data_IF_449798913121
#
_entry.id   IF_449798913121
#
_cell.length_a   1.000
_cell.length_b   1.000
_cell.length_c   1.000
_cell.angle_alpha   90.00
_cell.angle_beta   90.00
_cell.angle_gamma   90.00
#
_symmetry.space_group_name_H-M   'P 1'
#
loop_
_entity.id
_entity.type
_entity.pdbx_description
1 polymer ?
#
# COMPACT_ATOMS: atom_id res chain seq x y z
N UNK A 1 59.96 -58.28 -19.34
CA UNK A 1 60.80 -59.01 -18.83
C UNK A 1 61.57 -57.32 -18.05
N UNK A 2 62.36 -57.75 -17.26
CA UNK A 2 63.05 -57.28 -16.04
C UNK A 2 62.77 -55.87 -15.47
N UNK A 3 62.19 -55.46 -14.27
CA UNK A 3 62.72 -54.36 -13.10
C UNK A 3 64.23 -54.32 -13.46
N UNK A 4 64.88 -53.66 -13.04
CA UNK A 4 65.76 -53.25 -11.97
C UNK A 4 65.29 -52.63 -10.31
N UNK A 5 65.35 -52.72 -9.31
CA UNK A 5 65.54 -52.06 -8.10
C UNK A 5 66.80 -51.37 -8.15
N UNK A 6 66.62 -49.91 -7.51
CA UNK A 6 67.69 -49.18 -6.73
C UNK A 6 67.01 -48.33 -5.88
N UNK A 7 66.54 -48.50 -4.68
CA UNK A 7 67.40 -48.51 -3.44
C UNK A 7 67.16 -46.91 -2.69
N UNK A 8 66.51 -46.58 -1.72
CA UNK A 8 66.24 -46.34 -0.28
C UNK A 8 67.42 -45.60 -0.02
N UNK A 9 66.90 -43.90 -0.17
CA UNK A 9 68.63 -43.16 0.66
C UNK A 9 67.43 -42.07 1.28
N UNK A 10 67.30 -42.72 2.36
CA UNK A 10 66.96 -41.89 3.46
C UNK A 10 67.32 -40.66 3.64
N UNK A 11 67.51 -39.53 3.08
CA UNK A 11 67.59 -38.13 2.99
C UNK A 11 67.16 -37.69 4.20
N UNK A 12 67.65 -36.59 5.49
CA UNK A 12 66.69 -35.89 6.56
C UNK A 12 66.20 -35.03 5.48
N UNK A 13 64.72 -34.68 5.77
CA UNK A 13 63.70 -33.07 5.42
C UNK A 13 64.16 -32.48 6.23
N UNK A 14 65.22 -31.28 6.10
CA UNK A 14 65.28 -30.70 6.29
C UNK A 14 64.65 -29.61 5.48
N UNK A 15 63.37 -29.19 6.33
CA UNK A 15 62.56 -28.04 6.32
C UNK A 15 63.24 -26.99 6.00
N UNK A 16 63.64 -26.40 4.27
CA UNK A 16 63.92 -24.99 4.17
C UNK A 16 62.58 -24.90 4.12
N UNK A 17 62.48 -23.64 4.91
CA UNK A 17 61.25 -23.04 4.40
C UNK A 17 61.78 -21.63 3.02
N UNK A 18 61.22 -22.08 1.86
CA UNK A 18 61.03 -21.45 0.56
C UNK A 18 60.55 -20.11 1.23
N UNK A 19 60.85 -19.12 1.44
CA UNK A 19 60.15 -18.09 0.77
C UNK A 19 60.15 -17.84 -0.36
N UNK A 20 58.70 -18.30 -0.91
CA UNK A 20 58.08 -18.01 -2.24
C UNK A 20 57.92 -16.64 -1.89
N UNK A 21 58.56 -15.70 -2.77
CA UNK A 21 58.03 -14.42 -2.85
C UNK A 21 57.43 -14.39 -4.14
N UNK A 22 56.43 -15.15 -3.95
CA UNK A 22 55.32 -15.27 -5.28
C UNK A 22 54.80 -13.56 -5.07
N UNK A 23 55.81 -12.64 -5.91
CA UNK A 23 55.21 -11.35 -6.10
C UNK A 23 54.09 -11.57 -7.18
N UNK A 24 52.77 -11.36 -6.72
CA UNK A 24 51.12 -11.33 -7.52
C UNK A 24 51.67 -9.98 -8.63
N UNK A 25 51.65 -10.69 -9.49
CA UNK A 25 51.78 -9.67 -10.76
C UNK A 25 50.54 -9.16 -11.02
N UNK A 26 50.03 -7.75 -10.51
CA UNK A 26 48.73 -6.87 -10.75
C UNK A 26 48.62 -6.51 -12.03
N UNK A 27 47.83 -7.32 -12.55
CA UNK A 27 47.74 -6.77 -14.18
C UNK A 27 46.69 -5.56 -14.06
N UNK A 28 47.29 -4.53 -13.99
CA UNK A 28 46.71 -3.03 -14.36
C UNK A 28 46.26 -3.03 -14.98
N UNK A 29 44.78 -3.00 -15.66
CA UNK A 29 43.57 -2.85 -16.94
C UNK A 29 43.69 -1.04 -16.55
N UNK A 30 43.93 -0.66 -18.27
CA UNK A 30 43.49 1.29 -18.00
C UNK A 30 42.10 1.40 -17.81
N UNK A 31 41.81 2.68 -17.31
CA UNK A 31 40.36 2.94 -17.30
C UNK A 31 39.27 3.05 -18.28
N UNK A 32 38.35 2.60 -18.61
CA UNK A 32 37.52 2.81 -19.58
C UNK A 32 36.88 3.89 -19.56
N UNK A 33 37.05 5.02 -18.87
CA UNK A 33 37.11 6.54 -19.36
C UNK A 33 37.21 7.59 -18.85
N UNK A 34 37.62 8.51 -18.53
CA UNK A 34 38.10 9.31 -17.76
C UNK A 34 38.13 9.19 -16.63
N UNK A 35 39.55 10.23 -15.72
CA UNK A 35 39.14 9.39 -14.08
C UNK A 35 39.10 10.89 -13.54
N UNK A 36 38.36 10.57 -12.00
CA UNK A 36 37.96 11.67 -11.43
C UNK A 36 39.61 12.81 -11.39
N UNK A 37 39.62 14.29 -11.63
CA UNK A 37 40.56 15.07 -11.35
C UNK A 37 41.84 14.83 -12.25
N UNK A 38 41.70 14.59 -13.34
CA UNK A 38 42.56 13.86 -14.44
C UNK A 38 43.10 15.35 -14.95
N UNK A 39 42.26 16.65 -14.86
CA UNK A 39 42.85 18.40 -15.18
C UNK A 39 43.64 18.91 -14.33
N UNK A 40 43.61 17.92 -13.19
CA UNK A 40 44.70 18.72 -11.63
C UNK A 40 46.01 17.76 -12.14
N UNK A 41 46.05 17.06 -12.77
CA UNK A 41 47.72 16.37 -12.71
C UNK A 41 48.55 16.72 -13.55
N UNK A 42 49.80 17.28 -12.44
CA UNK A 42 51.06 17.79 -12.75
C UNK A 42 50.71 19.34 -12.62
N UNK A 43 50.02 19.87 -12.53
CA UNK A 43 49.96 21.09 -11.98
C UNK A 43 50.06 21.55 -10.91
N UNK A 44 50.36 22.69 -10.58
CA UNK A 44 51.40 23.28 -9.25
C UNK A 44 50.31 23.26 -7.86
N UNK A 45 50.68 22.67 -6.74
CA UNK A 45 49.34 22.71 -5.55
C UNK A 45 49.06 23.94 -5.11
N UNK A 46 50.69 24.66 -5.14
CA UNK A 46 50.11 26.18 -4.27
C UNK A 46 49.61 26.79 -5.03
N UNK A 47 49.60 27.00 -6.44
CA UNK A 47 49.29 27.84 -7.68
C UNK A 47 47.59 27.69 -7.80
N UNK A 48 47.20 26.56 -7.20
CA UNK A 48 45.52 26.46 -7.70
C UNK A 48 44.72 26.82 -6.51
N UNK A 49 43.42 27.35 -7.17
CA UNK A 49 42.38 27.70 -6.20
C UNK A 49 41.73 26.79 -5.39
N UNK A 50 41.81 26.86 -3.90
CA UNK A 50 41.28 26.32 -2.80
C UNK A 50 39.81 26.40 -2.62
N UNK A 51 39.13 25.27 -2.38
CA UNK A 51 37.47 25.53 -2.22
C UNK A 51 37.35 26.15 -0.74
N UNK A 52 38.08 26.41 0.19
CA UNK A 52 38.33 27.08 0.92
C UNK A 52 36.79 27.20 2.01
N UNK A 53 35.94 26.44 1.55
CA UNK A 53 34.62 26.38 2.34
C UNK A 53 34.35 25.12 2.08
N UNK A 54 33.23 24.18 3.07
CA UNK A 54 32.66 23.50 2.26
C UNK A 54 31.45 23.12 1.93
N UNK A 55 30.86 24.43 1.80
CA UNK A 55 29.98 24.57 0.83
C UNK A 55 29.95 24.49 -0.56
N UNK A 56 31.44 25.25 -1.35
CA UNK A 56 31.79 25.43 -2.55
C UNK A 56 32.22 24.09 -3.35
N UNK A 57 32.72 23.06 -2.04
CA UNK A 57 33.37 22.01 -2.31
C UNK A 57 31.41 21.21 -2.89
N UNK A 58 30.86 21.03 -1.98
CA UNK A 58 29.77 20.42 -1.65
C UNK A 58 29.33 20.29 -3.00
N UNK A 59 28.46 21.71 -3.49
CA UNK A 59 28.03 22.15 -4.57
C UNK A 59 28.92 21.70 -6.32
N UNK A 60 30.20 21.58 -5.73
CA UNK A 60 30.97 20.76 -6.98
C UNK A 60 30.66 19.22 -7.22
N UNK A 61 30.32 18.72 -5.97
CA UNK A 61 30.09 17.12 -5.84
C UNK A 61 29.01 17.16 -6.25
N UNK A 62 27.62 18.02 -6.04
CA UNK A 62 26.43 17.62 -6.42
C UNK A 62 25.94 17.57 -7.69
N UNK A 63 27.11 18.60 -8.62
CA UNK A 63 27.15 18.10 -9.96
C UNK A 63 27.59 17.16 -10.93
N UNK A 64 28.93 16.70 -9.76
CA UNK A 64 29.59 15.89 -10.54
C UNK A 64 28.84 14.45 -10.41
N UNK A 65 27.38 14.14 -8.92
CA UNK A 65 27.30 13.22 -8.56
C UNK A 65 25.55 12.87 -9.55
N UNK A 66 25.51 14.11 -10.05
CA UNK A 66 24.48 14.16 -11.07
C UNK A 66 24.69 13.51 -12.77
N UNK A 67 25.97 13.45 -13.34
CA UNK A 67 26.75 13.32 -14.36
C UNK A 67 26.59 11.81 -14.22
N UNK A 68 26.73 11.26 -15.76
CA UNK A 68 26.17 9.93 -16.03
C UNK A 68 28.27 9.05 -15.63
N UNK A 69 28.30 8.54 -15.30
CA UNK A 69 29.81 7.68 -14.96
C UNK A 69 30.22 6.47 -15.62
N UNK A 70 31.23 6.03 -16.03
CA UNK A 70 31.13 5.04 -16.84
C UNK A 70 32.02 3.75 -15.44
N UNK A 71 31.90 4.09 -14.51
CA UNK A 71 31.82 3.04 -13.27
C UNK A 71 30.35 2.95 -12.49
N UNK A 72 29.78 1.66 -11.61
CA UNK A 72 28.78 1.54 -11.38
C UNK A 72 28.72 2.59 -9.82
N UNK A 73 27.58 3.30 -10.50
CA UNK A 73 26.90 4.03 -9.65
C UNK A 73 26.05 3.92 -8.99
N UNK A 74 25.70 4.56 -7.43
CA UNK A 74 24.25 4.22 -6.66
C UNK A 74 23.17 4.47 -7.37
N UNK A 75 23.29 5.58 -7.75
CA UNK A 75 22.26 5.95 -9.15
C UNK A 75 21.29 4.79 -10.00
N UNK A 76 22.60 4.31 -10.19
CA UNK A 76 22.31 3.00 -11.48
C UNK A 76 21.61 1.54 -11.28
N UNK A 77 21.89 1.21 -9.44
CA UNK A 77 21.44 0.66 -8.75
C UNK A 77 19.79 0.88 -8.45
N UNK A 78 19.49 2.15 -7.88
CA UNK A 78 17.87 2.56 -7.84
C UNK A 78 17.11 2.23 -9.14
N UNK A 79 17.89 2.72 -10.62
CA UNK A 79 17.31 2.77 -11.58
C UNK A 79 16.78 1.40 -11.79
N UNK A 80 17.90 0.19 -12.04
CA UNK A 80 17.67 -1.07 -12.24
C UNK A 80 16.82 -1.97 -11.39
N UNK A 81 16.35 -1.50 -10.00
CA UNK A 81 15.95 -1.84 -9.72
C UNK A 81 14.58 -1.70 -9.11
N UNK A 82 14.09 -0.54 -10.28
CA UNK A 82 12.93 -0.25 -10.10
C UNK A 82 12.16 -1.24 -10.89
N UNK A 83 11.40 -2.24 -10.20
CA UNK A 83 10.12 -2.76 -11.35
C UNK A 83 9.05 -2.55 -10.77
N UNK A 84 8.27 -2.38 -11.89
CA UNK A 84 7.43 -1.69 -11.79
C UNK A 84 5.84 -2.64 -11.72
N UNK A 85 5.34 -2.72 -10.23
CA UNK A 85 4.59 -3.86 -10.31
C UNK A 85 3.10 -2.97 -11.03
N UNK A 86 2.27 -3.33 -11.22
CA UNK A 86 1.11 -3.15 -12.03
C UNK A 86 0.23 -3.15 -10.70
N UNK A 87 -0.16 -2.39 -10.01
CA UNK A 87 -1.03 -2.14 -9.04
C UNK A 87 -2.54 -2.59 -9.10
N UNK A 88 -2.92 -2.14 -10.17
CA UNK A 88 -4.13 -2.60 -10.42
C UNK A 88 -4.30 -4.42 -10.51
N UNK A 89 -3.75 -4.67 -10.75
CA UNK A 89 -3.69 -6.09 -11.22
C UNK A 89 -3.40 -7.16 -9.85
N UNK A 90 -2.25 -6.09 -9.03
CA UNK A 90 -2.16 -6.77 -7.58
C UNK A 90 -3.62 -6.48 -6.66
N UNK A 91 -4.20 -5.63 -6.46
CA UNK A 91 -5.38 -5.52 -6.34
C UNK A 91 -6.74 -6.30 -6.62
N UNK A 92 -6.97 -6.43 -7.80
CA UNK A 92 -7.68 -7.08 -8.32
C UNK A 92 -7.49 -8.82 -7.72
N UNK A 93 -6.35 -9.23 -7.79
CA UNK A 93 -5.58 -10.77 -7.41
C UNK A 93 -6.11 -10.70 -5.47
N UNK A 94 -5.81 -9.53 -4.95
CA UNK A 94 -5.83 -9.33 -3.69
C UNK A 94 -7.52 -9.51 -2.88
N UNK A 95 -8.20 -8.81 -4.05
CA UNK A 95 -9.53 -8.77 -4.18
C UNK A 95 -10.07 -10.28 -3.98
N UNK A 96 -9.42 -11.09 -4.79
CA UNK A 96 -10.54 -12.30 -5.06
C UNK A 96 -9.72 -13.42 -3.84
N UNK A 97 -8.04 -12.92 -3.42
CA UNK A 97 -7.65 -14.07 -2.81
C UNK A 97 -7.95 -13.58 -1.19
N UNK A 98 -6.87 -12.47 -0.48
CA UNK A 98 -6.53 -12.38 0.58
C UNK A 98 -7.47 -11.20 1.37
N UNK A 99 -8.32 -10.52 0.67
CA UNK A 99 -8.83 -9.41 0.62
C UNK A 99 -10.02 -9.53 1.69
N UNK A 100 -10.71 -9.95 1.78
CA UNK A 100 -11.77 -10.52 2.66
C UNK A 100 -11.09 -10.77 4.20
N UNK A 101 -10.36 -11.22 4.32
CA UNK A 101 -9.45 -11.55 5.59
C UNK A 101 -8.94 -10.18 5.87
N UNK A 102 -8.41 -9.20 4.84
CA UNK A 102 -7.23 -7.99 5.37
C UNK A 102 -8.87 -7.38 5.80
N UNK A 103 -9.78 -6.91 5.10
CA UNK A 103 -10.90 -6.26 5.57
C UNK A 103 -11.65 -6.44 6.54
N UNK A 104 -11.51 -7.88 7.43
CA UNK A 104 -11.78 -8.22 8.51
C UNK A 104 -11.13 -7.90 9.59
N UNK A 105 -9.85 -7.86 9.56
CA UNK A 105 -8.86 -7.14 10.44
C UNK A 105 -9.10 -5.97 10.62
N UNK A 106 -9.07 -4.94 9.16
CA UNK A 106 -8.90 -3.52 9.29
C UNK A 106 -10.62 -3.16 10.70
N UNK A 107 -11.46 -3.73 9.74
CA UNK A 107 -12.61 -4.20 10.69
C UNK A 107 -12.90 -3.85 12.51
N UNK A 108 -12.09 -5.00 12.47
CA UNK A 108 -11.41 -5.21 13.97
C UNK A 108 -10.65 -4.59 14.49
N UNK A 109 -9.67 -4.17 13.98
CA UNK A 109 -8.85 -2.52 14.48
C UNK A 109 -9.77 -1.39 14.66
N UNK A 110 -10.54 -1.40 13.81
CA UNK A 110 -11.63 -0.12 14.04
C UNK A 110 -12.62 -0.37 14.76
N UNK A 111 -12.83 -1.60 15.33
CA UNK A 111 -13.98 -2.56 16.84
C UNK A 111 -14.97 -2.63 15.77
N UNK A 112 -15.25 -2.20 14.79
CA UNK A 112 -16.77 -2.43 14.14
C UNK A 112 -17.61 -3.80 14.57
N UNK A 113 -16.99 -4.76 14.64
CA UNK A 113 -17.89 -6.11 15.36
C UNK A 113 -17.97 -5.91 16.96
N UNK A 114 -17.05 -4.71 17.00
CA UNK A 114 -17.79 -4.75 18.49
C UNK A 114 -18.57 -4.03 19.29
N UNK A 115 -18.58 -3.32 18.26
CA UNK A 115 -19.49 -1.94 18.74
C UNK A 115 -21.30 -2.18 17.84
N UNK A 116 -21.04 -3.09 17.24
CA UNK A 116 -22.79 -3.32 16.27
C UNK A 116 -22.81 -4.82 16.36
N UNK A 117 -22.02 -5.67 16.74
CA UNK A 117 -22.35 -7.12 16.57
C UNK A 117 -21.73 -7.75 17.97
N UNK A 118 -21.23 -7.46 19.07
CA UNK A 118 -20.79 -7.64 20.48
C UNK A 118 -19.52 -8.65 19.92
N UNK A 119 -19.67 -9.79 20.31
CA UNK A 119 -18.53 -10.60 19.89
C UNK A 119 -18.44 -11.18 18.67
N UNK A 120 -19.92 -11.37 17.90
CA UNK A 120 -19.62 -11.76 16.19
C UNK A 120 -18.45 -11.11 15.13
N UNK A 121 -17.99 -11.97 14.79
CA UNK A 121 -17.17 -11.51 13.71
C UNK A 121 -17.95 -12.19 12.40
N UNK A 122 -17.58 -11.74 11.03
CA UNK A 122 -17.97 -12.32 10.09
C UNK A 122 -16.57 -11.81 8.77
N UNK A 123 -16.64 -12.56 7.91
CA UNK A 123 -15.79 -12.59 6.69
C UNK A 123 -16.70 -11.91 5.70
N UNK A 124 -16.52 -10.67 4.93
CA UNK A 124 -16.81 -9.57 4.25
C UNK A 124 -16.46 -10.64 2.92
N UNK A 125 -17.35 -11.71 2.05
CA UNK A 125 -17.23 -12.53 0.83
C UNK A 125 -17.62 -11.32 -0.46
N UNK A 126 -18.67 -10.88 -0.42
CA UNK A 126 -18.95 -9.75 -1.63
C UNK A 126 -18.47 -8.55 -1.52
N UNK A 127 -17.58 -8.24 -2.01
CA UNK A 127 -16.71 -6.65 -2.63
C UNK A 127 -17.75 -5.73 -2.27
N UNK A 128 -18.24 -4.84 -1.83
CA UNK A 128 -18.64 -3.90 -1.91
C UNK A 128 -18.05 -2.55 -2.53
N UNK A 129 -18.51 -1.81 -3.05
CA UNK A 129 -17.53 -0.96 -4.22
C UNK A 129 -18.82 0.81 -3.86
N UNK A 130 -18.37 1.42 -3.05
CA UNK A 130 -19.01 2.40 -2.55
C UNK A 130 -18.47 3.71 -3.66
N UNK A 131 -19.17 4.28 -4.21
CA UNK A 131 -18.30 5.58 -4.59
C UNK A 131 -19.29 7.12 -4.47
N UNK A 132 -18.48 8.12 -3.71
CA UNK A 132 -19.45 9.49 -4.01
C UNK A 132 -19.58 9.90 -4.81
N UNK A 133 -20.59 11.22 -5.82
CA UNK A 133 -20.68 11.93 -6.50
C UNK A 133 -20.09 12.87 -6.37
N UNK A 134 -18.53 13.53 -6.82
CA UNK A 134 -18.24 15.17 -6.49
C UNK A 134 -18.14 15.99 -7.89
N UNK A 135 -18.60 16.84 -8.08
CA UNK A 135 -18.88 18.17 -8.81
C UNK A 135 -17.35 18.28 -9.19
N UNK A 136 -16.38 18.36 -8.68
CA UNK A 136 -14.93 18.92 -8.97
C UNK A 136 -13.96 17.69 -9.46
N UNK A 137 -14.29 16.65 -8.96
CA UNK A 137 -12.64 15.58 -8.77
C UNK A 137 -14.04 14.20 -9.68
N UNK A 138 -15.27 13.97 -10.06
CA UNK A 138 -15.84 13.30 -10.89
C UNK A 138 -16.01 11.77 -9.31
N UNK A 139 -15.42 11.26 -9.31
CA UNK A 139 -15.72 9.83 -8.02
C UNK A 139 -14.99 9.70 -7.12
N UNK A 140 -15.35 9.60 -5.67
CA UNK A 140 -14.80 9.69 -4.26
C UNK A 140 -14.60 7.94 -4.53
N UNK A 141 -14.14 7.26 -4.62
CA UNK A 141 -14.06 5.58 -3.74
C UNK A 141 -14.18 5.93 -2.37
N UNK A 142 -14.89 5.37 -1.89
CA UNK A 142 -14.72 4.53 -0.28
C UNK A 142 -14.32 3.25 -0.02
N UNK A 143 -13.04 3.33 0.81
CA UNK A 143 -12.20 2.13 1.35
C UNK A 143 -12.68 1.73 2.46
N UNK A 144 -11.63 1.07 3.03
CA UNK A 144 -11.80 0.19 4.74
C UNK A 144 -11.28 1.47 5.86
N UNK A 145 -11.65 2.87 5.59
CA UNK A 145 -11.04 3.49 7.07
C UNK A 145 -10.14 4.57 6.24
N UNK A 146 -10.71 5.07 4.94
CA UNK A 146 -10.67 6.51 4.00
C UNK A 146 -11.23 7.73 4.67
N UNK A 147 -10.88 8.79 4.98
CA UNK A 147 -11.49 10.20 5.19
C UNK A 147 -12.29 10.63 4.12
N UNK A 148 -13.77 10.96 4.06
CA UNK A 148 -14.52 11.74 3.04
C UNK A 148 -15.06 12.80 3.70
N UNK A 149 -14.84 13.92 2.97
CA UNK A 149 -15.78 15.15 4.19
C UNK A 149 -17.39 15.08 3.70
N UNK A 150 -17.81 15.52 4.89
CA UNK A 150 -19.37 15.73 5.37
C UNK A 150 -20.01 16.73 3.84
N UNK A 151 -19.59 17.47 3.41
CA UNK A 151 -19.52 18.11 1.79
C UNK A 151 -19.90 17.29 1.26
N UNK A 152 -19.38 16.51 0.55
CA UNK A 152 -18.95 15.32 -0.53
C UNK A 152 -19.59 14.12 -0.33
N UNK A 153 -20.41 13.87 0.85
CA UNK A 153 -21.20 13.03 1.79
C UNK A 153 -22.59 13.64 2.06
N UNK A 154 -23.02 14.82 0.56
CA UNK A 154 -24.03 15.23 1.06
C UNK A 154 -25.56 14.73 0.18
N UNK A 155 -25.15 13.75 -0.79
CA UNK A 155 -25.93 13.42 -2.01
C UNK A 155 -25.71 11.98 -1.15
N UNK A 156 -26.49 10.80 -1.66
CA UNK A 156 -26.89 9.23 -1.59
C UNK A 156 -25.56 9.19 -2.44
N UNK A 157 -25.14 7.52 -2.30
CA UNK A 157 -23.82 7.19 -3.28
C UNK A 157 -24.14 6.13 -4.25
N UNK A 158 -23.71 5.94 -4.74
CA UNK A 158 -23.44 4.92 -5.99
C UNK A 158 -22.90 3.54 -5.46
N UNK A 159 -23.58 2.77 -5.56
CA UNK A 159 -23.22 1.31 -4.66
C UNK A 159 -23.49 0.36 -5.45
N UNK A 160 -22.24 -0.39 -5.80
CA UNK A 160 -22.43 -1.39 -6.57
C UNK A 160 -21.30 -3.19 -6.31
N UNK A 161 -22.24 -3.78 -6.15
CA UNK A 161 -21.77 -4.96 -5.49
C UNK A 161 -22.17 -6.39 -6.83
N UNK A 162 -21.24 -7.60 -6.58
CA UNK A 162 -21.38 -8.81 -7.32
C UNK A 162 -22.77 -9.27 -6.75
N UNK A 163 -23.89 -9.36 -7.27
CA UNK A 163 -24.87 -10.13 -6.77
C UNK A 163 -25.29 -11.76 -7.51
N UNK A 164 -26.02 -12.80 -7.48
CA UNK A 164 -26.60 -13.63 -7.87
C UNK A 164 -28.04 -13.53 -8.74
N UNK A 165 -28.15 -13.61 -9.38
CA UNK A 165 -29.61 -13.07 -10.41
C UNK A 165 -30.61 -13.88 -9.49
N UNK A 166 -31.66 -13.23 -8.51
CA UNK A 166 -32.45 -13.34 -8.04
C UNK A 166 -32.69 -13.16 -6.65
N UNK A 167 -31.45 -13.17 -6.32
CA UNK A 167 -31.31 -12.81 -4.73
C UNK A 167 -31.48 -11.40 -4.53
N UNK A 168 -31.94 -11.50 -2.98
CA UNK A 168 -32.41 -10.29 -2.22
C UNK A 168 -31.50 -9.87 -1.60
N UNK A 169 -31.14 -8.29 -1.39
CA UNK A 169 -30.43 -7.82 -0.36
C UNK A 169 -30.42 -6.70 0.55
N UNK A 170 -29.53 -6.26 1.57
CA UNK A 170 -30.14 -5.21 2.30
C UNK A 170 -29.10 -4.33 2.96
N UNK A 171 -29.01 -3.19 2.43
CA UNK A 171 -27.86 -2.00 2.53
C UNK A 171 -28.15 -1.06 3.26
N UNK A 172 -27.47 -1.04 4.99
CA UNK A 172 -27.90 -0.27 5.81
C UNK A 172 -26.20 0.12 6.15
N UNK A 173 -26.21 1.81 6.22
CA UNK A 173 -25.66 2.64 6.35
C UNK A 173 -25.81 3.52 8.23
N UNK A 174 -24.74 2.90 9.22
CA UNK A 174 -24.74 3.35 10.18
C UNK A 174 -23.85 4.08 10.94
N UNK A 175 -23.91 5.04 11.81
CA UNK A 175 -22.67 5.45 12.62
C UNK A 175 -22.83 5.22 14.07
N UNK A 176 -21.99 4.21 14.14
CA UNK A 176 -21.75 4.23 16.28
C UNK A 176 -21.12 5.27 16.87
N UNK A 177 -20.63 6.37 16.04
CA UNK A 177 -20.15 7.35 17.28
C UNK A 177 -20.30 8.50 16.73
N UNK A 178 -22.14 8.73 16.55
CA UNK A 178 -22.38 9.72 16.07
C UNK A 178 -23.63 10.15 16.90
N UNK A 179 -23.81 9.53 18.11
CA UNK A 179 -25.15 9.88 18.66
C UNK A 179 -24.66 10.71 19.63
N UNK A 180 -25.69 11.81 19.49
CA UNK A 180 -25.20 13.02 20.79
C UNK A 180 -25.74 12.94 22.47
N UNK A 181 -26.83 12.05 22.64
CA UNK A 181 -27.33 11.56 23.74
C UNK A 181 -26.93 10.54 25.18
N UNK A 182 -27.08 8.99 24.10
CA UNK A 182 -26.47 7.81 24.91
C UNK A 182 -25.27 7.51 23.60
N UNK A 183 -24.79 6.58 24.48
CA UNK A 183 -23.16 6.31 24.35
C UNK A 183 -23.58 4.77 23.48
N UNK A 184 -23.94 4.32 23.53
CA UNK A 184 -24.50 2.79 23.07
C UNK A 184 -25.44 2.63 22.00
N UNK A 185 -26.46 3.81 21.67
CA UNK A 185 -26.85 3.94 20.59
C UNK A 185 -26.37 4.51 18.83
N UNK A 186 -26.83 4.35 18.08
CA UNK A 186 -25.97 4.25 16.67
C UNK A 186 -27.01 5.42 15.93
N UNK A 187 -26.93 5.99 15.01
CA UNK A 187 -27.53 6.50 14.11
C UNK A 187 -27.89 6.40 12.33
N UNK A 188 -28.69 5.43 12.47
CA UNK A 188 -29.05 4.91 11.22
C UNK A 188 -29.39 6.04 9.80
N UNK A 189 -28.43 6.07 9.04
CA UNK A 189 -28.33 6.92 7.92
C UNK A 189 -29.25 6.59 6.04
N UNK A 190 -28.93 5.41 6.48
CA UNK A 190 -29.66 4.90 5.21
C UNK A 190 -29.72 3.37 5.66
N UNK A 191 -31.01 2.91 4.89
CA UNK A 191 -31.42 1.90 4.86
C UNK A 191 -32.27 1.40 4.00
N UNK A 192 -31.68 0.28 3.04
CA UNK A 192 -32.56 -0.14 1.54
C UNK A 192 -32.75 -1.42 1.62
N UNK A 193 -33.56 -2.11 1.95
CA UNK A 193 -34.38 -3.66 2.11
C UNK A 193 -34.94 -3.68 0.51
N UNK A 194 -34.57 -5.64 0.46
CA UNK A 194 -35.14 -5.99 -0.37
C UNK A 194 -34.31 -5.46 -2.07
N UNK A 195 -33.14 -5.27 -2.40
CA UNK A 195 -32.77 -5.01 -3.20
C UNK A 195 -32.50 -6.31 -4.13
N UNK A 196 -33.54 -6.07 -5.17
CA UNK A 196 -33.12 -7.06 -6.36
C UNK A 196 -31.54 -7.40 -7.49
N UNK A 197 -31.18 -8.52 -6.66
CA UNK A 197 -29.82 -8.34 -7.47
C UNK A 197 -28.61 -7.02 -7.21
N UNK A 198 -28.16 -6.11 -7.88
CA UNK A 198 -27.35 -5.04 -7.76
C UNK A 198 -27.85 -3.99 -7.87
N UNK A 199 -29.11 -4.06 -8.24
CA UNK A 199 -29.75 -2.67 -7.97
C UNK A 199 -30.53 -1.84 -6.86
N UNK A 200 -29.72 -1.28 -6.47
CA UNK A 200 -30.16 -0.58 -5.26
C UNK A 200 -31.11 0.64 -5.58
N UNK A 201 -31.41 1.23 -6.29
CA UNK A 201 -32.69 1.86 -6.73
C UNK A 201 -33.80 1.52 -6.97
N UNK A 202 -34.21 -0.06 -7.30
CA UNK A 202 -34.97 -0.83 -6.93
C UNK A 202 -35.56 -1.16 -6.20
N UNK A 203 -34.37 -1.03 -4.50
CA UNK A 203 -34.83 -1.67 -3.32
C UNK A 203 -35.72 -0.66 -2.59
N UNK A 204 -36.55 -1.16 -1.64
CA UNK A 204 -37.76 -0.71 -1.18
C UNK A 204 -36.09 0.52 0.31
N UNK A 205 -36.58 1.57 0.09
CA UNK A 205 -36.15 2.24 0.73
C UNK A 205 -36.84 2.82 2.59
N UNK A 206 -36.30 2.06 3.82
CA UNK A 206 -36.84 2.19 4.52
C UNK A 206 -36.72 2.99 5.64
N UNK A 207 -35.30 3.98 5.48
CA UNK A 207 -34.96 4.86 6.13
C UNK A 207 -34.16 5.64 4.87
N UNK A 208 -34.52 6.95 4.55
CA UNK A 208 -34.05 7.85 3.73
C UNK A 208 -32.75 8.18 3.64
N UNK A 209 -31.86 8.44 3.27
CA UNK A 209 -30.27 8.93 2.77
C UNK A 209 -30.33 10.17 3.80
N UNK A 210 -29.45 10.12 5.25
CA UNK A 210 -29.41 11.25 5.99
C UNK A 210 -27.70 11.66 5.60
N UNK A 211 -27.56 12.70 5.26
CA UNK A 211 -26.06 12.86 5.66
C UNK A 211 -25.07 13.08 6.90
N UNK A 212 -23.91 12.89 6.65
CA UNK A 212 -23.19 12.99 8.02
C UNK A 212 -23.37 14.52 8.94
N UNK A 213 -23.03 14.61 9.89
CA UNK A 213 -23.26 15.93 10.25
C UNK A 213 -22.23 15.53 11.57
N UNK A 214 -21.40 15.30 11.55
CA UNK A 214 -20.59 15.42 12.44
C UNK A 214 -19.90 16.68 13.05
N UNK A 215 -20.39 16.93 14.66
CA UNK A 215 -20.47 17.86 15.41
C UNK A 215 -18.82 18.36 15.46
N UNK A 216 -18.89 19.69 15.65
CA UNK A 216 -17.29 20.11 15.93
C UNK A 216 -16.83 19.80 17.09
N UNK A 217 -15.54 19.04 16.91
CA UNK A 217 -15.00 18.96 18.04
C UNK A 217 -15.28 17.41 18.65
N UNK A 218 -16.08 16.73 18.32
CA UNK A 218 -15.83 14.86 18.48
C UNK A 218 -15.12 14.69 17.64
N UNK A 219 -14.25 15.06 16.43
CA UNK A 219 -13.20 14.13 16.03
C UNK A 219 -13.46 13.49 14.85
N UNK A 220 -13.23 12.43 14.43
CA UNK A 220 -13.77 11.12 13.36
C UNK A 220 -14.84 10.44 13.97
N UNK A 221 -15.94 10.31 13.08
CA UNK A 221 -16.62 9.75 13.39
C UNK A 221 -16.66 8.39 11.64
N UNK A 222 -16.84 6.97 12.57
CA UNK A 222 -16.63 5.70 11.59
C UNK A 222 -18.17 5.76 11.10
N UNK A 223 -18.47 5.83 9.73
CA UNK A 223 -19.63 5.19 8.98
C UNK A 223 -19.51 4.21 8.43
N UNK A 224 -20.60 2.98 8.43
CA UNK A 224 -20.18 1.80 8.19
C UNK A 224 -21.28 1.47 7.52
N UNK A 225 -21.05 0.88 6.39
CA UNK A 225 -21.75 0.23 5.34
C UNK A 225 -21.97 -1.19 5.34
N UNK A 226 -22.56 -1.93 5.89
CA UNK A 226 -23.56 -3.44 5.39
C UNK A 226 -24.30 -3.87 4.98
N UNK A 227 -23.84 -5.15 4.76
CA UNK A 227 -24.50 -5.62 2.97
C UNK A 227 -25.01 -6.94 3.83
N UNK A 228 -26.20 -6.95 3.85
CA UNK A 228 -26.80 -8.00 4.36
C UNK A 228 -27.16 -8.75 2.81
N UNK A 229 -27.45 -10.56 2.75
CA UNK A 229 -28.06 -11.18 1.72
C UNK A 229 -29.12 -11.63 2.72
N UNK A 230 -30.69 -11.50 1.95
CA UNK A 230 -31.76 -12.05 2.37
C UNK A 230 -32.09 -13.47 2.05
N UNK A 231 -32.58 -14.29 2.89
CA UNK A 231 -33.12 -15.51 1.93
C UNK A 231 -34.29 -15.53 1.12
N UNK A 232 -35.29 -14.47 1.38
CA UNK A 232 -36.32 -14.08 1.30
C UNK A 232 -36.60 -12.92 1.29
N UNK A 233 -37.76 -12.14 0.96
CA UNK A 233 -38.73 -10.94 1.10
C UNK A 233 -38.77 -10.58 2.13
N UNK A 234 -38.23 -10.24 2.90
CA UNK A 234 -39.08 -9.29 4.45
C UNK A 234 -40.00 -8.56 4.52
N UNK A 235 -40.50 -8.04 5.22
CA UNK A 235 -41.28 -7.15 5.37
C UNK A 235 -41.16 -6.34 6.69
N UNK A 236 -40.73 -4.77 6.13
CA UNK A 236 -40.09 -3.80 7.07
C UNK A 236 -40.94 -2.86 7.77
N UNK A 237 -42.47 -2.97 7.87
CA UNK A 237 -43.40 -2.28 7.89
C UNK A 237 -42.86 -1.56 9.37
N UNK A 238 -42.48 -2.25 10.70
CA UNK A 238 -42.45 -1.92 11.77
C UNK A 238 -40.89 -0.94 11.88
N UNK A 239 -40.08 -1.15 10.70
CA UNK A 239 -38.66 -0.30 10.81
C UNK A 239 -38.87 1.33 9.81
N UNK A 240 -40.02 1.15 9.21
CA UNK A 240 -40.16 2.18 7.93
C UNK A 240 -40.42 3.32 8.67
N UNK A 241 -39.41 4.66 8.57
CA UNK A 241 -38.95 5.80 8.85
C UNK A 241 -39.91 6.63 8.33
N UNK A 242 -41.02 7.73 8.38
CA UNK A 242 -40.81 8.39 7.93
C UNK A 242 -40.56 9.66 6.77
N UNK A 243 -40.55 9.62 5.96
CA UNK A 243 -39.57 10.64 5.17
C UNK A 243 -39.78 12.20 5.45
N UNK A 244 -38.98 12.88 6.41
CA UNK A 244 -38.55 13.90 6.91
C UNK A 244 -38.83 15.30 5.68
N UNK A 245 -39.46 14.86 4.82
CA UNK A 245 -39.57 15.62 3.77
C UNK A 245 -41.14 15.71 3.18
#
# INVERSE_FOLDING_TARGET
MASPLASCARGQVQIVRFLSNSAALCKRAAPLGPLPNEQFEGQDVESLEKYRSFTRYYRVAEKEQKKLHWWKSFKQYQEAGKVKIPLDEVRAEWEKSSGPYGIQRVAEHYGVYKDLFGEATFVPRVTLRVHYRNDEEGLLPVYYGNVVAASEAFAPPEVTFEAEEGSLWTLLLTNPDGHLRETESEYVHWLVGNIPGSQVLSGEEICHYFPPFPAKGTGYHRHVFILFKQEGPIDFKDELRPNPW
#
